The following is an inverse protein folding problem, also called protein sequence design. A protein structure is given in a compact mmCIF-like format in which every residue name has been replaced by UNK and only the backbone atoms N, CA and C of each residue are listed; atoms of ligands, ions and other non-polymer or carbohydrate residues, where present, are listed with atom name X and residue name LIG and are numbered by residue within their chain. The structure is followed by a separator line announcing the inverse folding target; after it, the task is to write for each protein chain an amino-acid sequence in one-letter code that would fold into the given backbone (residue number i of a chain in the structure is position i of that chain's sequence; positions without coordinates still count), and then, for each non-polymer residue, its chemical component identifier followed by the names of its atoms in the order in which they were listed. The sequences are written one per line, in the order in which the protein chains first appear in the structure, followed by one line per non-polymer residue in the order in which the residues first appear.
data_IF_583583218040
#
_entry.id   IF_583583218040
#
_cell.length_a   1.000
_cell.length_b   1.000
_cell.length_c   1.000
_cell.angle_alpha   90.00
_cell.angle_beta   90.00
_cell.angle_gamma   90.00
#
_symmetry.space_group_name_H-M   'P 1'
#
loop_
_entity.id
_entity.type
_entity.pdbx_description
1 polymer ?
#
# COMPACT_ATOMS: atom_id res chain seq x y z
N UNK A 1 40.00 13.22 -16.20
CA UNK A 1 38.32 12.58 -17.19
C UNK A 1 38.65 11.81 -17.90
N UNK A 2 39.24 12.61 -19.20
CA UNK A 2 39.05 12.20 -20.60
C UNK A 2 39.98 10.58 -20.82
N UNK A 3 41.68 11.28 -20.73
CA UNK A 3 42.66 9.57 -20.72
C UNK A 3 41.89 8.54 -19.78
N UNK A 4 40.83 8.39 -19.00
CA UNK A 4 40.96 7.73 -17.88
C UNK A 4 39.97 7.00 -18.84
N UNK A 5 38.91 7.32 -19.35
CA UNK A 5 37.73 7.20 -20.32
C UNK A 5 38.46 6.43 -21.40
N UNK A 6 39.43 6.78 -22.46
CA UNK A 6 40.19 6.24 -23.29
C UNK A 6 40.44 5.21 -23.13
N UNK A 7 41.49 4.96 -22.02
CA UNK A 7 41.99 4.00 -21.87
C UNK A 7 41.08 2.74 -21.49
N UNK A 8 40.00 2.79 -20.94
CA UNK A 8 39.00 1.79 -20.29
C UNK A 8 38.37 1.50 -21.40
N UNK A 9 37.81 2.48 -22.23
CA UNK A 9 37.11 2.36 -23.40
C UNK A 9 37.89 1.38 -24.96
N UNK A 10 39.23 1.64 -25.01
CA UNK A 10 40.24 0.43 -25.46
C UNK A 10 40.15 -0.85 -24.82
N UNK A 11 40.45 -0.86 -23.79
CA UNK A 11 40.29 -2.48 -22.73
C UNK A 11 39.14 -2.85 -23.55
N UNK A 12 37.85 -2.24 -22.88
CA UNK A 12 36.65 -2.67 -23.22
C UNK A 12 36.52 -3.36 -24.91
N UNK A 13 36.94 -2.37 -25.48
CA UNK A 13 36.79 -2.87 -26.74
C UNK A 13 37.60 -3.84 -27.83
N UNK A 14 38.82 -4.01 -27.34
CA UNK A 14 39.56 -5.12 -27.03
C UNK A 14 38.92 -6.18 -26.74
N UNK A 15 37.96 -6.87 -25.51
CA UNK A 15 37.68 -7.62 -24.60
C UNK A 15 36.43 -8.35 -25.78
N UNK A 16 35.99 -6.99 -26.00
CA UNK A 16 34.48 -7.12 -26.80
C UNK A 16 34.85 -7.86 -28.30
N UNK A 17 35.91 -7.75 -28.43
CA UNK A 17 35.89 -8.38 -30.14
C UNK A 17 36.09 -10.60 -29.61
N UNK A 18 35.68 -10.81 -28.46
CA UNK A 18 36.22 -11.73 -28.10
C UNK A 18 34.21 -12.20 -27.63
N UNK A 19 33.54 -12.98 -28.18
CA UNK A 19 31.97 -13.38 -28.01
C UNK A 19 31.94 -13.40 -26.50
N UNK A 20 32.63 -14.42 -25.96
CA UNK A 20 32.54 -15.33 -24.97
C UNK A 20 32.50 -13.86 -23.44
N UNK A 21 33.11 -13.05 -23.89
CA UNK A 21 33.57 -11.61 -22.98
C UNK A 21 32.29 -10.64 -22.94
N UNK A 22 31.62 -10.68 -24.26
CA UNK A 22 30.46 -9.49 -24.14
C UNK A 22 29.37 -9.68 -23.12
N UNK A 23 29.16 -10.82 -22.43
CA UNK A 23 28.16 -10.91 -21.50
C UNK A 23 28.55 -10.85 -20.09
N UNK A 24 29.78 -10.52 -19.44
CA UNK A 24 30.62 -9.94 -18.52
C UNK A 24 31.21 -8.38 -18.39
N UNK A 25 30.76 -7.73 -19.63
CA UNK A 25 31.07 -6.59 -20.12
C UNK A 25 30.82 -5.91 -20.01
N UNK A 26 29.39 -6.02 -20.98
CA UNK A 26 28.56 -5.20 -21.92
C UNK A 26 27.74 -4.16 -20.89
N UNK A 27 27.17 -4.72 -19.69
CA UNK A 27 26.76 -3.24 -18.96
C UNK A 27 27.93 -2.40 -18.87
N UNK A 28 28.71 -2.51 -18.21
CA UNK A 28 29.75 -1.77 -17.67
C UNK A 28 30.68 -1.14 -18.88
N UNK A 29 30.75 -1.41 -20.53
CA UNK A 29 30.92 -0.90 -21.78
C UNK A 29 30.10 -0.14 -21.95
N UNK A 30 28.99 -0.49 -21.91
CA UNK A 30 27.41 0.53 -22.49
C UNK A 30 27.30 1.39 -21.89
N UNK A 31 27.21 1.55 -20.15
CA UNK A 31 27.29 3.00 -19.28
C UNK A 31 28.56 3.29 -19.21
N UNK A 32 29.46 2.95 -19.96
CA UNK A 32 30.38 4.12 -19.52
C UNK A 32 30.50 4.81 -20.56
N UNK A 33 30.54 4.33 -21.89
CA UNK A 33 29.94 5.14 -23.24
C UNK A 33 28.86 6.22 -22.72
N UNK A 34 27.42 5.11 -22.95
CA UNK A 34 26.60 6.55 -22.23
C UNK A 34 26.62 7.94 -21.68
N UNK A 35 27.29 7.70 -20.27
CA UNK A 35 28.34 8.49 -19.06
C UNK A 35 28.75 9.53 -19.72
N UNK A 36 29.55 9.07 -20.98
CA UNK A 36 30.90 9.81 -21.62
C UNK A 36 29.96 10.53 -22.71
N UNK A 37 29.08 11.05 -22.76
CA UNK A 37 28.28 11.28 -24.23
C UNK A 37 28.56 10.68 -25.36
N UNK A 38 28.59 9.40 -25.25
CA UNK A 38 29.16 8.54 -26.92
C UNK A 38 28.32 8.14 -27.01
N UNK A 39 26.90 8.20 -27.38
CA UNK A 39 25.56 7.58 -27.74
C UNK A 39 25.77 6.82 -28.99
N UNK A 40 26.53 7.39 -29.97
CA UNK A 40 26.42 6.52 -31.35
C UNK A 40 27.72 5.35 -31.22
N UNK A 41 28.42 5.69 -30.54
CA UNK A 41 29.13 4.84 -30.42
C UNK A 41 28.74 3.56 -29.66
N UNK A 42 28.08 3.68 -28.50
CA UNK A 42 27.07 2.74 -27.91
C UNK A 42 26.23 2.10 -28.76
N UNK A 43 25.63 2.56 -29.75
CA UNK A 43 24.53 2.25 -30.45
C UNK A 43 25.17 1.46 -31.60
N UNK A 44 26.14 1.68 -32.40
CA UNK A 44 27.84 0.58 -33.18
C UNK A 44 27.78 -0.70 -32.51
N UNK A 45 28.34 -0.34 -31.27
CA UNK A 45 28.53 -1.12 -30.43
C UNK A 45 27.71 -2.32 -29.94
N UNK A 46 26.04 -1.86 -29.67
CA UNK A 46 25.11 -2.59 -29.16
C UNK A 46 24.67 -3.31 -30.56
N UNK A 47 24.57 -2.74 -31.86
CA UNK A 47 24.38 -3.46 -33.00
C UNK A 47 25.23 -4.60 -33.26
N UNK A 48 26.56 -4.49 -33.00
CA UNK A 48 27.48 -5.44 -32.93
C UNK A 48 27.38 -6.49 -32.02
N UNK A 49 26.94 -6.43 -30.77
CA UNK A 49 26.40 -7.45 -29.87
C UNK A 49 25.13 -7.87 -30.22
N UNK A 50 23.99 -7.72 -30.78
CA UNK A 50 22.90 -8.25 -31.45
C UNK A 50 23.26 -9.23 -32.08
N UNK A 51 24.19 -8.88 -33.20
CA UNK A 51 24.33 -9.67 -34.02
C UNK A 51 25.24 -11.40 -33.55
N UNK A 52 26.21 -10.72 -32.49
CA UNK A 52 27.05 -12.08 -31.79
C UNK A 52 25.52 -12.79 -30.77
N UNK A 53 24.91 -12.42 -30.25
CA UNK A 53 23.46 -13.31 -29.45
C UNK A 53 22.46 -12.75 -29.74
N UNK A 54 21.50 -13.02 -30.94
CA UNK A 54 20.26 -12.69 -32.03
C UNK A 54 19.26 -12.82 -31.01
N UNK A 55 19.38 -13.96 -29.94
CA UNK A 55 18.11 -14.32 -29.30
C UNK A 55 17.92 -13.94 -28.25
N UNK A 56 18.95 -13.37 -27.42
CA UNK A 56 18.75 -12.48 -26.20
C UNK A 56 18.29 -11.36 -25.96
N UNK A 57 16.64 -11.16 -25.53
CA UNK A 57 15.73 -9.85 -25.72
C UNK A 57 16.97 -9.20 -24.90
N UNK A 58 17.76 -9.05 -23.85
CA UNK A 58 18.21 -7.79 -22.84
C UNK A 58 19.37 -7.05 -23.90
N UNK A 59 19.76 -7.46 -24.57
CA UNK A 59 20.90 -6.43 -25.75
C UNK A 59 20.05 -5.92 -26.84
N UNK A 60 18.41 -6.07 -27.34
CA UNK A 60 17.48 -5.22 -27.63
C UNK A 60 16.67 -4.68 -27.25
N UNK A 61 16.04 -4.55 -25.99
CA UNK A 61 16.32 -3.31 -24.83
C UNK A 61 17.54 -2.63 -24.63
N UNK A 62 18.30 -2.70 -24.58
CA UNK A 62 19.77 -2.04 -24.38
C UNK A 62 19.74 -1.01 -25.86
N UNK A 63 19.50 -2.03 -26.97
CA UNK A 63 19.40 -1.04 -28.38
C UNK A 63 18.48 0.07 -28.20
N UNK A 64 16.84 -0.44 -27.46
CA UNK A 64 15.80 0.12 -27.16
C UNK A 64 16.47 1.60 -26.37
N UNK A 65 16.97 1.46 -25.43
CA UNK A 65 17.78 2.31 -24.54
C UNK A 65 18.32 2.97 -24.98
N UNK A 66 19.28 2.42 -26.01
CA UNK A 66 20.42 3.88 -26.67
C UNK A 66 19.97 4.38 -27.71
N UNK A 67 18.99 3.99 -28.32
CA UNK A 67 18.21 4.56 -29.17
C UNK A 67 17.14 5.49 -28.72
N UNK A 68 16.76 5.64 -27.38
CA UNK A 68 16.09 6.94 -26.81
C UNK A 68 16.47 7.89 -26.70
N UNK A 69 18.28 7.68 -26.86
CA UNK A 69 19.17 8.48 -26.22
C UNK A 69 19.50 9.42 -27.39
N UNK A 70 19.06 8.73 -28.65
CA UNK A 70 19.57 9.44 -29.68
C UNK A 70 17.95 10.13 -30.76
N UNK A 71 18.41 11.68 -31.02
CA UNK A 71 17.37 12.42 -32.03
C UNK A 71 16.21 11.55 -32.76
N UNK A 72 16.90 10.45 -33.29
CA UNK A 72 16.33 9.79 -34.26
C UNK A 72 14.78 8.80 -34.10
N UNK A 73 13.51 9.38 -32.99
CA UNK A 73 12.79 8.96 -32.82
C UNK A 73 12.07 8.00 -33.48
N UNK A 74 12.27 7.87 -35.01
CA UNK A 74 11.58 6.76 -36.12
C UNK A 74 12.07 5.61 -35.69
N UNK A 75 13.35 5.74 -35.18
CA UNK A 75 14.28 4.16 -35.09
C UNK A 75 14.17 3.55 -33.78
N UNK A 76 13.59 4.39 -32.82
CA UNK A 76 13.17 4.38 -31.55
C UNK A 76 12.24 3.37 -31.67
N UNK A 77 11.14 4.15 -31.92
CA UNK A 77 9.47 3.32 -32.44
C UNK A 77 9.44 2.05 -32.87
N UNK A 78 10.20 2.05 -34.29
CA UNK A 78 10.88 0.65 -35.24
C UNK A 78 10.94 -0.41 -34.34
N UNK A 79 12.47 -0.01 -33.17
CA UNK A 79 12.85 -1.10 -32.41
C UNK A 79 12.01 -1.43 -31.52
N UNK A 80 10.96 -1.09 -31.12
CA UNK A 80 9.88 -1.19 -30.16
C UNK A 80 9.23 -1.95 -30.27
N UNK A 81 8.63 -1.78 -31.59
CA UNK A 81 7.48 -2.83 -32.44
C UNK A 81 7.87 -3.92 -32.99
N UNK A 82 9.84 -4.05 -33.55
CA UNK A 82 10.08 -5.11 -33.38
C UNK A 82 10.18 -6.05 -32.52
N UNK A 83 10.93 -5.47 -31.40
CA UNK A 83 10.51 -6.46 -30.14
C UNK A 83 9.42 -6.54 -29.80
N UNK A 84 8.56 -5.67 -29.66
CA UNK A 84 7.23 -6.57 -29.38
C UNK A 84 6.54 -7.52 -30.56
N UNK A 85 6.82 -7.61 -31.84
CA UNK A 85 6.03 -8.69 -32.78
C UNK A 85 7.31 -10.03 -32.56
N UNK A 86 8.42 -9.72 -31.94
CA UNK A 86 9.43 -10.64 -31.75
C UNK A 86 8.82 -11.16 -30.53
N UNK A 87 8.04 -10.93 -29.71
CA UNK A 87 7.39 -11.35 -28.23
C UNK A 87 6.12 -11.85 -27.66
N UNK A 88 5.25 -11.12 -28.52
CA UNK A 88 4.18 -11.28 -28.67
C UNK A 88 3.73 -12.65 -28.90
N UNK A 89 2.64 -13.32 -28.15
CA UNK A 89 2.56 -14.68 -27.93
C UNK A 89 3.47 -15.47 -26.69
N UNK A 90 4.46 -14.77 -26.10
CA UNK A 90 5.23 -15.50 -24.58
C UNK A 90 4.88 -14.44 -23.74
N UNK A 91 3.86 -14.78 -22.82
CA UNK A 91 3.98 -14.12 -21.56
C UNK A 91 5.34 -14.03 -21.01
N UNK A 92 5.91 -14.88 -20.40
CA UNK A 92 6.98 -14.61 -19.73
C UNK A 92 8.23 -14.07 -20.54
N UNK A 93 8.46 -14.17 -21.79
CA UNK A 93 9.32 -13.10 -22.49
C UNK A 93 8.77 -11.37 -22.41
N UNK A 94 7.36 -11.30 -22.70
CA UNK A 94 6.91 -9.58 -22.29
C UNK A 94 7.05 -9.05 -20.84
N UNK A 95 6.68 -10.39 -19.93
CA UNK A 95 7.35 -9.52 -18.48
C UNK A 95 8.50 -9.52 -18.58
N UNK A 96 9.35 -10.30 -18.74
CA UNK A 96 10.97 -10.35 -18.85
C UNK A 96 11.82 -9.66 -19.43
N UNK A 97 10.67 -8.57 -20.64
CA UNK A 97 11.46 -7.65 -21.18
C UNK A 97 11.00 -6.13 -20.47
N UNK A 98 9.65 -6.14 -19.94
CA UNK A 98 9.10 -5.40 -19.10
C UNK A 98 9.88 -4.73 -17.70
N UNK A 99 10.62 -6.35 -17.24
CA UNK A 99 11.75 -5.96 -16.13
C UNK A 99 12.85 -5.17 -16.63
N UNK A 100 13.25 -5.45 -17.90
CA UNK A 100 14.36 -5.43 -17.86
C UNK A 100 14.81 -3.87 -18.94
N UNK A 101 13.15 -3.47 -19.17
CA UNK A 101 12.87 -1.76 -19.31
C UNK A 101 12.92 -1.00 -18.47
N UNK A 102 12.61 -1.66 -17.33
CA UNK A 102 12.40 -0.89 -16.31
C UNK A 102 13.61 -0.73 -15.28
N UNK A 103 14.81 -1.49 -16.01
CA UNK A 103 16.03 -1.52 -15.10
C UNK A 103 16.94 -0.57 -16.06
N UNK A 104 16.35 -0.05 -17.52
CA UNK A 104 16.63 0.84 -18.05
C UNK A 104 15.99 2.38 -17.77
N UNK A 105 14.96 2.59 -16.79
CA UNK A 105 14.27 3.34 -16.85
C UNK A 105 13.21 4.10 -17.95
N UNK A 106 12.75 2.81 -18.77
CA UNK A 106 12.22 3.21 -19.36
C UNK A 106 10.75 2.70 -19.10
N UNK A 107 10.49 3.26 -18.01
CA UNK A 107 8.89 2.85 -17.51
C UNK A 107 7.57 2.86 -17.94
N UNK A 108 7.57 3.81 -19.09
CA UNK A 108 6.37 4.09 -19.91
C UNK A 108 6.25 3.36 -21.32
N UNK A 109 7.66 2.43 -21.59
CA UNK A 109 7.77 1.07 -22.34
C UNK A 109 7.52 0.36 -21.36
N UNK A 110 8.32 -0.09 -20.63
CA UNK A 110 7.63 -1.28 -19.69
C UNK A 110 6.32 -1.63 -19.39
N UNK A 111 5.21 -0.53 -19.27
CA UNK A 111 4.03 -0.58 -18.83
C UNK A 111 3.07 -1.07 -20.11
N UNK A 112 3.93 -0.60 -21.55
CA UNK A 112 2.86 -1.31 -22.89
C UNK A 112 3.33 -2.94 -22.70
N UNK A 113 4.41 -3.21 -22.71
CA UNK A 113 4.87 -4.68 -22.39
C UNK A 113 4.46 -5.82 -21.77
N UNK A 114 4.35 -4.60 -20.58
CA UNK A 114 3.39 -5.37 -19.22
C UNK A 114 1.95 -5.88 -19.39
N UNK A 115 1.46 -4.59 -20.03
CA UNK A 115 -0.05 -4.69 -20.32
C UNK A 115 0.21 -6.12 -21.31
N UNK A 116 0.35 -5.99 -22.19
CA UNK A 116 0.05 -6.91 -23.39
C UNK A 116 0.32 -8.56 -22.58
N UNK A 117 1.42 -8.48 -21.53
CA UNK A 117 1.56 -9.48 -20.51
C UNK A 117 0.66 -9.89 -19.42
N UNK A 118 -0.38 -9.12 -19.46
CA UNK A 118 -1.84 -8.93 -18.79
C UNK A 118 -2.79 -9.82 -19.63
N UNK A 119 -2.53 -9.05 -20.59
CA UNK A 119 -3.62 -9.18 -21.52
C UNK A 119 -3.75 -10.73 -22.06
N UNK A 120 -2.86 -11.25 -22.30
CA UNK A 120 -2.64 -12.67 -22.27
C UNK A 120 -2.92 -13.67 -21.88
N UNK A 121 -2.06 -13.22 -20.47
CA UNK A 121 -2.36 -13.89 -18.91
C UNK A 121 -3.58 -14.03 -18.62
N UNK A 122 -4.60 -13.81 -19.34
CA UNK A 122 -6.39 -13.73 -19.05
C UNK A 122 -6.45 -13.60 -17.37
N UNK A 123 -5.58 -13.28 -16.46
CA UNK A 123 -5.48 -12.46 -15.71
C UNK A 123 -5.45 -11.24 -15.22
N UNK A 124 -6.65 -10.43 -15.03
CA UNK A 124 -6.86 -8.65 -14.85
C UNK A 124 -6.11 -8.43 -13.69
N UNK A 125 -5.54 -9.21 -12.92
CA UNK A 125 -4.56 -8.86 -11.65
C UNK A 125 -3.39 -9.26 -12.01
N UNK A 126 -2.76 -10.19 -12.29
CA UNK A 126 -1.26 -9.84 -13.14
C UNK A 126 -0.66 -9.09 -12.67
N UNK A 127 0.13 -9.15 -12.59
CA UNK A 127 1.47 -8.15 -12.46
C UNK A 127 1.14 -6.96 -11.36
N UNK A 128 0.38 -6.50 -11.12
CA UNK A 128 -0.06 -5.48 -10.32
C UNK A 128 0.80 -4.84 -9.24
N UNK A 129 1.63 -5.71 -8.84
CA UNK A 129 2.80 -4.71 -8.11
C UNK A 129 3.58 -4.35 -9.12
N UNK A 130 4.54 -4.85 -10.39
CA UNK A 130 5.13 -4.28 -11.12
C UNK A 130 4.02 -3.31 -12.06
N UNK A 131 2.95 -3.17 -12.24
CA UNK A 131 2.60 -2.29 -12.39
C UNK A 131 2.84 -1.26 -11.52
N UNK A 132 2.46 -1.25 -10.17
CA UNK A 132 2.62 -0.31 -9.52
C UNK A 132 3.78 0.56 -9.29
N UNK A 133 4.65 -0.15 -9.04
CA UNK A 133 6.08 0.37 -9.04
C UNK A 133 6.30 0.91 -10.79
N UNK A 134 5.73 0.43 -11.53
CA UNK A 134 6.14 1.68 -12.70
C UNK A 134 5.41 3.13 -12.91
N UNK A 135 4.48 3.16 -12.56
CA UNK A 135 3.24 4.17 -12.61
C UNK A 135 3.78 4.79 -11.61
N UNK A 136 4.67 4.43 -10.10
CA UNK A 136 4.98 5.31 -9.25
C UNK A 136 6.21 6.11 -9.79
N UNK A 137 6.91 5.36 -10.78
CA UNK A 137 7.94 5.53 -11.62
C UNK A 137 8.00 6.69 -12.66
N UNK A 138 6.62 6.82 -13.02
CA UNK A 138 6.43 8.19 -13.87
C UNK A 138 4.81 9.18 -13.30
N UNK A 139 5.04 8.90 -12.16
CA UNK A 139 4.05 10.02 -10.99
C UNK A 139 2.69 9.97 -11.74
N UNK A 140 2.17 8.65 -11.80
CA UNK A 140 0.53 8.49 -11.65
C UNK A 140 0.07 7.48 -10.58
N UNK A 141 -0.13 8.47 -9.85
CA UNK A 141 -0.78 8.17 -8.27
C UNK A 141 -2.06 7.55 -8.59
N UNK A 142 -3.01 7.53 -9.54
CA UNK A 142 -3.87 6.91 -8.81
C UNK A 142 -3.89 5.40 -9.77
N UNK A 143 -3.13 5.63 -10.97
CA UNK A 143 -2.94 3.96 -11.11
C UNK A 143 -2.03 2.92 -10.58
N UNK A 144 -0.91 3.88 -9.59
CA UNK A 144 -0.78 3.50 -8.79
C UNK A 144 -1.04 2.86 -7.62
N UNK A 145 -1.55 3.49 -7.17
CA UNK A 145 -2.75 2.85 -6.05
C UNK A 145 -3.87 1.82 -6.60
N UNK A 146 -4.39 2.23 -7.46
CA UNK A 146 -5.32 1.00 -7.98
C UNK A 146 -4.55 -0.01 -8.39
N UNK A 147 -3.66 -0.34 -8.63
CA UNK A 147 -2.41 -1.61 -8.70
C UNK A 147 -1.78 -1.93 -7.31
N UNK A 148 -1.51 -1.14 -6.24
CA UNK A 148 -1.07 -1.88 -4.68
C UNK A 148 -2.93 -1.92 -4.10
N UNK A 149 -3.78 -1.78 -4.72
CA UNK A 149 -5.34 -1.94 -4.02
C UNK A 149 -5.60 -3.40 -4.90
N UNK A 150 -5.68 -3.55 -6.26
CA UNK A 150 -5.51 -4.67 -6.67
C UNK A 150 -4.42 -5.78 -6.27
N UNK A 151 -3.41 -5.64 -5.60
CA UNK A 151 -2.69 -6.65 -5.33
C UNK A 151 -3.10 -7.02 -3.70
N UNK A 152 -3.08 -6.29 -3.24
CA UNK A 152 -3.70 -6.47 -1.62
C UNK A 152 -5.02 -7.41 -1.99
N UNK A 153 -5.99 -7.35 -3.28
CA UNK A 153 -7.18 -8.21 -3.47
C UNK A 153 -6.54 -9.66 -3.66
N UNK A 154 -5.69 -9.62 -4.65
CA UNK A 154 -5.12 -11.12 -4.83
C UNK A 154 -5.49 -12.51 -3.74
N UNK A 155 -4.33 -11.70 -2.63
CA UNK A 155 -4.32 -12.63 -1.40
C UNK A 155 -4.28 -11.82 -0.18
N UNK A 156 -4.68 -12.50 0.98
CA UNK A 156 -5.04 -11.72 2.49
C UNK A 156 -3.53 -11.00 3.21
N UNK A 157 -2.98 -12.33 2.82
CA UNK A 157 -1.30 -12.15 3.22
C UNK A 157 -0.35 -10.76 2.49
N UNK A 158 -0.91 -10.49 1.26
CA UNK A 158 -0.41 -9.48 0.51
C UNK A 158 -1.35 -7.81 1.21
N UNK A 159 -2.17 -7.96 2.13
CA UNK A 159 -2.24 -6.94 3.64
C UNK A 159 -1.13 -5.99 4.04
N UNK A 160 -0.65 -6.77 5.09
CA UNK A 160 0.56 -5.78 6.04
C UNK A 160 1.44 -5.61 5.07
N UNK A 161 1.43 -5.92 3.40
CA UNK A 161 2.86 -5.38 3.08
C UNK A 161 2.61 -4.23 2.36
N UNK A 162 1.21 -3.98 2.26
CA UNK A 162 0.71 -2.96 1.12
C UNK A 162 0.31 -1.96 2.13
N UNK A 163 0.09 -1.86 3.19
CA UNK A 163 -0.47 -1.64 4.00
C UNK A 163 0.72 -0.78 4.91
N UNK A 164 1.93 -0.79 4.47
CA UNK A 164 3.54 -0.52 4.79
C UNK A 164 4.02 0.80 4.03
N UNK A 165 3.56 -0.30 2.62
CA UNK A 165 4.29 0.70 1.55
C UNK A 165 3.25 1.77 1.31
N UNK A 166 1.79 1.71 1.25
CA UNK A 166 1.15 2.96 1.81
C UNK A 166 1.00 3.65 2.68
N UNK A 167 1.88 3.27 3.94
CA UNK A 167 1.67 4.38 5.07
C UNK A 167 2.92 5.10 4.52
N UNK A 168 3.82 4.67 3.79
CA UNK A 168 5.22 5.82 3.77
C UNK A 168 4.28 6.68 2.86
N UNK A 169 3.82 6.69 1.53
CA UNK A 169 2.98 7.47 0.88
C UNK A 169 2.15 8.36 1.33
N UNK A 170 1.68 8.09 2.51
CA UNK A 170 0.34 9.03 3.17
C UNK A 170 1.10 10.20 3.76
N UNK A 171 2.02 10.44 3.85
CA UNK A 171 2.58 12.14 3.52
C UNK A 171 2.12 12.93 3.04
N UNK A 172 1.64 12.48 1.46
CA UNK A 172 1.03 13.35 0.67
C UNK A 172 -0.01 13.29 0.84
N UNK A 173 -1.00 14.95 1.17
CA UNK A 173 -2.32 14.80 1.09
C UNK A 173 -3.15 14.25 -0.50
N UNK A 174 -2.52 14.55 -1.61
CA UNK A 174 -2.81 14.06 -2.57
C UNK A 174 -3.17 12.20 -2.43
N UNK A 175 -2.37 11.61 -2.00
CA UNK A 175 -2.38 10.10 -1.95
C UNK A 175 -3.27 9.37 -1.17
N UNK A 176 -3.89 10.29 -0.15
CA UNK A 176 -4.67 9.90 0.73
C UNK A 176 -6.06 10.18 0.45
N UNK A 177 -6.36 11.09 -0.08
CA UNK A 177 -7.64 11.64 -1.21
C UNK A 177 -7.70 10.44 -2.04
N UNK A 178 -7.23 10.09 -3.15
CA UNK A 178 -6.54 9.07 -4.13
C UNK A 178 -6.83 7.74 -3.29
N UNK A 179 -6.88 7.60 -1.97
CA UNK A 179 -6.76 5.72 -1.88
C UNK A 179 -7.83 5.53 -1.27
N UNK A 180 -8.78 7.31 -0.89
CA UNK A 180 -9.84 7.09 0.03
C UNK A 180 -10.79 6.96 -1.12
N UNK A 181 -10.61 7.46 -1.77
CA UNK A 181 -11.94 7.46 -3.19
C UNK A 181 -12.07 6.34 -3.87
N UNK A 182 -10.69 5.71 -4.05
CA UNK A 182 -10.57 4.10 -4.36
C UNK A 182 -11.22 3.16 -4.03
N UNK A 183 -10.95 3.21 -2.36
CA UNK A 183 -11.31 2.19 -1.78
C UNK A 183 -12.96 2.28 -1.30
N UNK A 184 -13.67 4.00 -1.03
CA UNK A 184 -14.86 3.80 -1.17
C UNK A 184 -15.54 2.96 -2.15
N UNK A 185 -15.01 3.72 -3.95
CA UNK A 185 -15.55 2.53 -4.87
C UNK A 185 -15.84 1.48 -4.94
N UNK A 186 -14.16 0.80 -4.32
CA UNK A 186 -14.36 -0.82 -4.50
C UNK A 186 -15.05 -1.07 -3.26
N UNK A 187 -15.55 -0.67 -1.81
CA UNK A 187 -16.42 -0.93 -0.83
C UNK A 187 -17.69 -1.01 -1.24
N UNK A 188 -18.11 -0.39 -2.50
CA UNK A 188 -19.63 -0.04 -2.43
C UNK A 188 -19.85 -1.51 -4.12
N UNK A 189 -18.62 -1.16 -4.81
CA UNK A 189 -18.51 -2.41 -5.72
C UNK A 189 -18.60 -3.73 -5.20
N UNK A 190 -18.30 -4.06 -4.07
CA UNK A 190 -17.63 -5.44 -3.37
C UNK A 190 -18.35 -5.33 -1.85
N UNK A 191 -19.15 -5.06 -1.82
CA UNK A 191 -19.94 -5.03 -0.25
C UNK A 191 -19.76 -5.95 0.32
N UNK A 192 -19.57 -7.36 -0.14
CA UNK A 192 -19.79 -8.46 0.76
C UNK A 192 -17.62 -8.87 1.08
N UNK A 193 -17.10 -8.05 0.31
CA UNK A 193 -15.40 -8.22 0.44
C UNK A 193 -15.05 -7.32 1.71
N UNK A 194 -14.78 -7.70 2.73
CA UNK A 194 -14.70 -6.87 3.91
C UNK A 194 -13.02 -6.47 3.13
N UNK A 195 -12.32 -6.79 2.77
CA UNK A 195 -10.62 -6.10 2.52
C UNK A 195 -10.88 -4.97 2.43
N UNK A 196 -11.58 -4.31 1.21
CA UNK A 196 -11.94 -2.66 1.21
C UNK A 196 -12.36 -1.54 2.77
N UNK A 197 -13.55 -2.33 3.30
CA UNK A 197 -13.81 -1.99 4.55
C UNK A 197 -12.57 -1.90 5.46
N UNK A 198 -11.83 -2.93 5.43
CA UNK A 198 -10.44 -2.99 6.70
C UNK A 198 -9.54 -2.09 5.95
N UNK A 199 -9.00 -1.93 4.79
CA UNK A 199 -8.45 -0.65 4.39
C UNK A 199 -8.39 0.52 4.37
N UNK A 200 -9.78 1.15 4.54
CA UNK A 200 -10.25 2.15 4.87
C UNK A 200 -9.78 2.34 6.31
N UNK A 201 -11.00 1.73 6.62
CA UNK A 201 -10.67 1.74 8.87
C UNK A 201 -9.37 1.89 8.69
N UNK A 202 -8.40 1.10 8.28
CA UNK A 202 -6.80 1.22 8.58
C UNK A 202 -6.00 2.90 8.09
N UNK A 203 -6.73 3.19 7.22
CA UNK A 203 -7.15 4.72 6.75
C UNK A 203 -7.32 5.95 7.22
N UNK A 204 -8.65 5.59 8.13
CA UNK A 204 -9.17 6.51 8.72
C UNK A 204 -8.42 6.85 10.05
N UNK A 205 -7.98 5.14 10.85
CA UNK A 205 -7.27 4.92 11.81
C UNK A 205 -5.73 6.00 11.60
N UNK A 206 -5.24 5.85 10.61
CA UNK A 206 -4.42 6.74 10.21
C UNK A 206 -4.28 8.25 10.42
N UNK A 207 -5.45 8.76 10.07
CA UNK A 207 -5.55 10.10 10.17
C UNK A 207 -6.02 10.48 11.32
N UNK A 208 -6.48 9.72 12.39
CA UNK A 208 -7.04 9.88 14.18
C UNK A 208 -8.52 9.79 13.64
N UNK A 209 -9.19 9.54 12.46
CA UNK A 209 -10.68 9.31 12.18
C UNK A 209 -11.24 8.40 12.58
N UNK A 210 -11.41 8.77 14.09
CA UNK A 210 -12.09 7.02 15.05
C UNK A 210 -13.65 7.13 14.52
N UNK A 211 -14.25 7.92 13.71
CA UNK A 211 -15.48 8.12 13.86
C UNK A 211 -15.99 7.15 11.90
N UNK A 212 -14.74 7.61 11.10
CA UNK A 212 -15.08 6.77 10.09
C UNK A 212 -14.37 5.47 9.91
N UNK A 213 -13.44 5.26 11.18
CA UNK A 213 -13.02 3.93 11.30
C UNK A 213 -13.87 2.73 11.75
N UNK A 214 -15.07 3.40 12.49
CA UNK A 214 -15.91 2.89 13.18
C UNK A 214 -17.43 2.29 12.25
N UNK A 215 -17.65 3.59 11.39
CA UNK A 215 -18.20 3.37 10.12
C UNK A 215 -17.74 1.75 9.74
N UNK A 216 -16.68 1.57 9.53
CA UNK A 216 -15.78 0.57 8.55
C UNK A 216 -15.63 -0.79 9.48
N UNK A 217 -15.82 -0.58 10.64
CA UNK A 217 -15.93 -1.68 11.95
C UNK A 217 -17.46 -2.03 11.99
N UNK A 218 -18.29 -1.13 11.76
CA UNK A 218 -19.75 -1.95 11.51
C UNK A 218 -19.69 -2.60 10.77
N UNK A 219 -19.27 -2.27 9.10
CA UNK A 219 -19.59 -3.19 8.03
C UNK A 219 -18.79 -4.62 8.34
N UNK A 220 -17.53 -4.82 8.22
CA UNK A 220 -16.78 -5.42 9.02
C UNK A 220 -17.63 -6.98 9.68
N UNK A 221 -18.44 -5.95 10.75
CA UNK A 221 -18.80 -6.75 11.61
C UNK A 221 -19.88 -7.35 11.55
N UNK A 222 -21.00 -6.74 10.68
CA UNK A 222 -21.93 -7.62 10.02
C UNK A 222 -21.67 -8.23 8.73
N UNK A 223 -20.28 -8.17 7.81
CA UNK A 223 -20.69 -9.10 6.87
C UNK A 223 -19.81 -10.22 7.34
N UNK A 224 -18.58 -10.24 8.59
CA UNK A 224 -18.48 -10.94 9.16
C UNK A 224 -18.79 -12.30 9.95
N UNK A 225 -20.08 -11.31 10.97
CA UNK A 225 -20.89 -12.02 11.73
C UNK A 225 -19.76 -12.01 13.25
N UNK A 226 -18.83 -10.59 12.93
CA UNK A 226 -17.96 -10.72 14.36
C UNK A 226 -18.77 -10.59 16.01
N UNK A 227 -19.91 -10.16 15.55
CA UNK A 227 -20.78 -10.10 17.01
C UNK A 227 -20.13 -8.15 17.82
N UNK A 228 -19.31 -7.53 16.94
CA UNK A 228 -18.96 -6.22 17.61
C UNK A 228 -17.62 -6.26 17.90
N UNK A 229 -16.94 -7.27 17.42
CA UNK A 229 -15.61 -7.24 18.04
C UNK A 229 -14.17 -6.13 17.31
N UNK A 230 -14.69 -5.89 15.87
CA UNK A 230 -13.99 -5.00 15.16
C UNK A 230 -14.36 -3.57 15.80
N UNK A 231 -15.20 -3.45 16.36
CA UNK A 231 -15.90 -1.70 16.61
C UNK A 231 -15.09 -1.64 17.82
N UNK A 232 -14.93 -2.96 19.10
CA UNK A 232 -14.51 -2.85 20.12
C UNK A 232 -13.40 -2.30 20.13
N UNK A 233 -12.82 -3.06 18.98
CA UNK A 233 -10.98 -2.60 18.82
C UNK A 233 -10.68 -0.94 18.34
N UNK A 234 -11.55 -0.65 17.36
CA UNK A 234 -12.08 0.73 17.19
C UNK A 234 -11.97 1.92 18.16
N UNK A 235 -13.20 1.40 19.31
CA UNK A 235 -13.51 1.96 20.48
C UNK A 235 -12.34 2.15 21.57
N UNK A 236 -11.35 1.02 21.61
CA UNK A 236 -10.71 0.53 22.48
C UNK A 236 -9.27 1.95 21.78
N UNK A 237 -8.94 2.17 20.71
CA UNK A 237 -8.20 2.33 19.99
C UNK A 237 -8.46 3.90 20.48
N UNK A 238 -9.65 4.66 19.61
CA UNK A 238 -9.92 5.59 20.50
C UNK A 238 -9.84 6.43 21.76
N UNK A 239 -9.93 4.86 22.97
CA UNK A 239 -10.15 5.83 24.27
C UNK A 239 -8.86 5.71 24.79
N UNK A 240 -7.52 4.94 24.31
CA UNK A 240 -5.96 5.08 23.91
C UNK A 240 -6.14 5.99 23.39
N UNK A 241 -6.02 6.56 22.58
CA UNK A 241 -5.87 7.73 22.20
C UNK A 241 -6.40 9.24 22.59
N UNK A 242 -7.04 8.85 23.75
CA UNK A 242 -7.47 10.15 24.51
C UNK A 242 -9.25 11.05 23.96
N UNK A 243 -9.36 9.95 22.48
CA UNK A 243 -10.85 10.53 22.22
C UNK A 243 -11.65 9.82 22.84
N UNK A 244 -12.28 10.13 23.86
CA UNK A 244 -13.36 9.96 24.87
C UNK A 244 -14.81 9.85 24.44
N UNK A 245 -14.81 10.62 24.13
CA UNK A 245 -16.38 11.02 23.23
C UNK A 245 -16.44 9.54 22.21
N UNK A 246 -16.06 9.53 21.37
CA UNK A 246 -15.73 8.79 20.36
C UNK A 246 -16.08 7.18 20.86
N UNK A 247 -15.01 7.56 22.08
CA UNK A 247 -14.59 5.93 22.55
C UNK A 247 -16.04 5.38 23.09
N UNK A 248 -16.73 6.34 23.85
CA UNK A 248 -17.64 6.12 24.87
C UNK A 248 -19.29 5.59 23.53
N UNK A 249 -19.22 6.73 22.66
CA UNK A 249 -19.75 6.26 21.59
C UNK A 249 -19.74 4.81 21.01
N UNK A 250 -18.58 4.83 20.58
CA UNK A 250 -18.96 3.31 20.09
C UNK A 250 -18.98 2.07 20.90
N UNK A 251 -18.48 2.45 22.24
CA UNK A 251 -18.75 1.08 23.30
C UNK A 251 -20.37 1.01 23.45
N UNK A 252 -21.39 2.26 23.47
CA UNK A 252 -22.91 2.67 23.73
C UNK A 252 -23.19 1.62 22.34
N UNK A 253 -22.48 1.79 20.92
CA UNK A 253 -23.28 1.18 20.23
C UNK A 253 -22.87 -0.58 20.39
N UNK A 254 -22.23 -0.60 21.17
CA UNK A 254 -22.18 -2.40 20.90
C UNK A 254 -23.13 -2.05 22.30
N UNK A 255 -23.36 -1.65 23.62
CA UNK A 255 -23.95 -2.32 24.25
C UNK A 255 -25.46 -2.08 23.65
N UNK A 256 -25.62 -1.74 22.93
CA UNK A 256 -26.95 -1.80 22.49
C UNK A 256 -27.71 -2.44 21.10
N UNK A 257 -26.24 -3.23 20.73
CA UNK A 257 -26.29 -4.22 19.62
C UNK A 257 -26.19 -5.53 20.22
N UNK A 258 -25.93 -5.81 21.73
CA UNK A 258 -25.29 -6.89 22.09
C UNK A 258 -25.96 -6.83 22.92
N UNK A 259 -26.50 -8.67 23.00
CA UNK A 259 -27.96 -8.65 24.29
C UNK A 259 -27.79 -9.13 25.61
N UNK A 260 -26.38 -9.63 25.31
CA UNK A 260 -25.57 -11.06 26.68
C UNK A 260 -24.39 -10.76 26.20
N UNK A 261 -23.61 -11.25 27.45
CA UNK A 261 -22.19 -11.93 27.69
C UNK A 261 -21.13 -11.13 28.56
N UNK A 262 -19.97 -11.44 27.88
CA UNK A 262 -18.73 -10.64 28.70
C UNK A 262 -18.55 -9.41 27.97
N UNK A 263 -18.80 -9.32 26.69
CA UNK A 263 -18.60 -8.09 25.72
C UNK A 263 -19.87 -7.62 25.87
N UNK A 264 -20.76 -7.78 26.30
CA UNK A 264 -21.55 -6.65 27.19
C UNK A 264 -21.40 -5.90 27.96
N UNK A 265 -20.64 -6.74 29.15
CA UNK A 265 -20.42 -6.24 30.73
C UNK A 265 -19.16 -5.01 29.96
N UNK A 266 -18.09 -6.19 29.28
CA UNK A 266 -16.71 -5.19 29.28
C UNK A 266 -17.38 -3.51 28.12
N UNK A 267 -18.45 -3.35 27.45
CA UNK A 267 -18.35 -2.31 26.88
C UNK A 267 -19.52 -1.27 27.59
N UNK A 268 -20.12 -1.94 28.56
CA UNK A 268 -20.94 -0.63 29.58
C UNK A 268 -20.05 -0.38 30.58
N UNK A 269 -18.76 -1.32 31.26
CA UNK A 269 -17.76 -0.43 31.90
C UNK A 269 -17.13 0.32 30.91
N UNK A 270 -16.50 0.04 29.88
CA UNK A 270 -15.66 1.14 29.12
C UNK A 270 -16.11 2.24 28.66
N UNK A 271 -17.62 1.93 28.19
CA UNK A 271 -18.53 3.36 28.16
C UNK A 271 -18.39 4.58 28.89
N UNK A 272 -18.78 4.00 30.52
CA UNK A 272 -18.93 4.62 32.08
C UNK A 272 -17.41 5.33 32.11
N UNK A 273 -15.87 4.67 32.18
CA UNK A 273 -14.98 4.62 31.79
C UNK A 273 -14.40 6.43 31.11
N UNK A 274 -15.42 6.01 29.45
CA UNK A 274 -14.81 7.08 28.75
C UNK A 274 -15.44 7.95 29.22
N UNK A 275 -16.55 8.02 29.31
CA UNK A 275 -17.36 9.19 30.04
C UNK A 275 -16.69 9.78 31.15
N UNK A 276 -16.53 9.65 32.12
CA UNK A 276 -15.68 9.78 33.14
C UNK A 276 -14.60 10.54 32.52
N UNK A 277 -13.50 10.00 32.05
CA UNK A 277 -12.53 10.68 31.67
C UNK A 277 -12.65 11.78 30.54
N UNK A 278 -13.66 11.73 29.98
CA UNK A 278 -14.40 12.58 28.80
C UNK A 278 -14.78 13.85 29.56
N UNK A 279 -15.43 14.00 30.91
CA UNK A 279 -16.05 14.66 31.88
C UNK A 279 -14.40 15.30 33.04
N UNK A 280 -13.63 14.76 32.88
CA UNK A 280 -12.07 14.81 33.64
C UNK A 280 -11.50 15.41 32.64
N UNK A 281 -11.54 15.48 31.91
CA UNK A 281 -10.09 16.19 30.76
C UNK A 281 -10.44 17.66 30.72
N UNK A 282 -12.22 18.16 31.03
CA UNK A 282 -12.66 19.36 30.69
C UNK A 282 -12.69 20.09 32.04
N UNK A 283 -11.67 21.29 31.69
CA UNK A 283 -11.40 22.38 32.65
C UNK A 283 -12.40 23.71 32.48
N UNK A 284 -13.51 24.28 33.47
CA UNK A 284 -13.24 23.56 35.08
C UNK A 284 -14.43 22.33 34.95
N UNK A 285 -14.06 21.32 35.34
CA UNK A 285 -14.43 20.16 35.92
C UNK A 285 -16.56 20.47 36.51
N UNK A 286 -16.52 19.63 35.99
CA UNK A 286 -18.32 19.36 36.21
C UNK A 286 -18.49 18.59 36.94
N UNK A 287 -18.19 19.12 38.43
CA UNK A 287 -18.89 18.12 39.36
C UNK A 287 -19.72 17.09 39.28
N UNK A 288 -20.75 17.98 38.58
CA UNK A 288 -22.04 17.66 38.93
C UNK A 288 -22.29 16.31 38.20
N UNK A 289 -22.00 16.91 36.95
CA UNK A 289 -21.83 15.62 36.18
C UNK A 289 -21.34 14.24 36.33
N UNK A 290 -20.03 14.68 36.97
CA UNK A 290 -19.16 13.17 37.35
C UNK A 290 -19.70 12.59 38.17
N UNK A 291 -20.61 13.53 39.60
CA UNK A 291 -20.92 13.03 40.59
C UNK A 291 -21.94 11.58 40.24
N UNK A 292 -22.86 12.18 39.13
CA UNK A 292 -23.92 11.56 38.15
C UNK A 292 -23.41 9.82 38.20
N UNK A 293 -22.13 9.81 37.60
CA UNK A 293 -21.62 8.78 37.03
C UNK A 293 -21.56 7.74 37.92
N UNK A 294 -21.54 8.18 39.24
CA UNK A 294 -21.06 6.98 40.62
C UNK A 294 -22.48 6.69 40.60
N UNK A 295 -23.29 6.90 40.32
CA UNK A 295 -24.84 5.96 40.22
C UNK A 295 -24.84 4.76 39.29
N UNK A 296 -24.34 5.08 37.64
CA UNK A 296 -23.99 4.08 37.06
C UNK A 296 -23.00 2.99 37.08
N UNK A 297 -21.84 3.50 37.77
CA UNK A 297 -21.05 2.83 38.52
C UNK A 297 -21.52 1.66 39.62
N UNK A 298 -22.30 2.18 40.43
CA UNK A 298 -23.10 1.23 41.40
C UNK A 298 -23.96 0.40 40.62
N UNK A 299 -24.75 1.04 40.22
CA UNK A 299 -25.73 -0.08 39.03
C UNK A 299 -24.50 -1.15 38.25
N UNK A 300 -23.68 -0.88 37.74
CA UNK A 300 -23.04 -1.66 36.76
C UNK A 300 -22.45 -2.65 38.16
N UNK A 301 -21.60 -2.59 39.24
CA UNK A 301 -21.24 -3.62 40.39
C UNK A 301 -22.56 -4.55 40.64
N UNK A 302 -23.10 -3.94 40.85
CA UNK A 302 -24.62 -4.93 41.15
C UNK A 302 -25.03 -5.41 40.33
N UNK A 303 -25.34 -5.62 38.55
CA UNK A 303 -25.79 -6.29 37.71
C UNK A 303 -24.84 -6.84 36.91
N UNK A 304 -23.29 -7.16 37.12
CA UNK A 304 -22.11 -7.50 36.48
C UNK A 304 -22.43 -8.79 37.31
N UNK A 305 -21.37 -9.63 36.98
CA UNK A 305 -21.36 -11.24 37.19
C UNK A 305 -20.39 -11.31 38.02
N UNK A 306 -20.71 -12.10 38.69
CA UNK A 306 -19.03 -12.00 40.30
C UNK A 306 -17.86 -12.05 39.54
N UNK A 307 -17.87 -13.14 38.56
CA UNK A 307 -16.78 -13.44 37.97
C UNK A 307 -15.73 -12.21 36.53
N UNK A 308 -16.80 -10.81 36.89
CA UNK A 308 -16.67 -10.01 36.00
C UNK A 308 -15.54 -8.96 36.29
N UNK A 309 -14.02 -8.91 35.49
CA UNK A 309 -12.99 -8.40 36.24
C UNK A 309 -12.66 -6.99 36.18
N UNK A 310 -14.30 -6.49 36.18
CA UNK A 310 -14.41 -4.81 36.27
C UNK A 310 -15.68 -4.35 36.97
N UNK A 311 -16.20 -5.43 37.82
CA UNK A 311 -17.06 -4.79 39.03
C UNK A 311 -16.42 -4.32 40.04
N UNK A 312 -15.24 -4.81 40.44
CA UNK A 312 -14.55 -4.20 42.19
C UNK A 312 -13.73 -2.60 40.95
N UNK A 313 -13.26 -2.78 40.01
CA UNK A 313 -12.86 -1.56 39.24
C UNK A 313 -13.94 -0.66 39.16
N UNK A 314 -15.21 -0.66 38.68
CA UNK A 314 -16.33 0.16 39.22
C UNK A 314 -16.29 0.78 40.61
N UNK A 315 -16.34 -0.09 41.43
CA UNK A 315 -16.50 0.55 42.79
C UNK A 315 -15.29 1.52 43.22
N UNK A 316 -14.04 0.83 42.65
CA UNK A 316 -12.67 1.86 42.94
C UNK A 316 -13.03 3.11 42.32
N UNK A 317 -13.75 3.28 41.33
CA UNK A 317 -13.65 4.40 40.26
C UNK A 317 -14.94 5.80 41.02
N UNK A 318 -15.74 4.77 41.21
CA UNK A 318 -17.55 5.21 42.10
C UNK A 318 -16.45 6.54 43.79
N UNK A 319 -15.96 5.15 43.99
CA UNK A 319 -15.15 6.06 45.37
C UNK A 319 -14.11 6.93 44.96
N UNK A 320 -13.20 6.77 43.85
CA UNK A 320 -12.44 7.96 43.74
C UNK A 320 -12.79 9.51 43.22
N UNK A 321 -14.40 9.65 42.42
CA UNK A 321 -15.01 10.46 41.87
C UNK A 321 -15.55 11.01 43.53
N UNK A 322 -16.02 10.06 44.40
CA UNK A 322 -16.42 10.80 45.47
C UNK A 322 -15.62 11.56 46.49
N UNK A 323 -14.17 11.02 46.03
CA UNK A 323 -13.04 11.83 47.09
C UNK A 323 -13.20 13.67 46.54
N UNK A 324 -13.34 13.89 45.42
CA UNK A 324 -13.14 14.94 44.58
C UNK A 324 -13.83 16.23 44.95
#
# INVERSE_FOLDING_TARGET
QSKEYDKAAEIYKKLSRQKRNIPQIHTNYLDLMINNDKQDDAYTYINYVIKQYPEDSRYRVDQIYVASLLPNQKEYKRLKERLYNASRGNVNTLKRISEELTQRQLHKDALVFLSHARDQSQDPKAYALDFAKSYSAIGNDPKMIAEYVTFASQQTRHIPYIKNILQELLSEESIKEILEEQLIIKSQQYPDDVLYNDLLMWLYIQQNDYFGAFVQAKAIDRNSKRGGNTVMQVAQLAYDNQAYGDAMLFYDYIVTNNNQGSMLEKAQFLSLLSKEKKLSDKLPIDKQALYQITGAYQQFYERATETNPYRLQALKNKAGIMAY
#
